data_IF_022568899874
#
_entry.id   IF_022568899874
#
_cell.length_a   1.000
_cell.length_b   1.000
_cell.length_c   1.000
_cell.angle_alpha   90.00
_cell.angle_beta   90.00
_cell.angle_gamma   90.00
#
_symmetry.space_group_name_H-M   'P 1'
#
loop_
_entity.id
_entity.type
_entity.pdbx_description
1 polymer ?
#
# COMPACT_ATOMS: atom_id res chain seq x y z
N UNK A 1 13.16 1.43 32.02
CA UNK A 1 13.88 1.14 30.67
C UNK A 1 13.14 0.26 30.08
N UNK A 2 11.80 0.41 29.00
CA UNK A 2 11.50 -0.60 28.13
C UNK A 2 12.99 -0.79 26.75
N UNK A 3 12.17 -2.09 26.51
CA UNK A 3 13.45 -3.26 25.50
C UNK A 3 12.22 -2.38 24.26
N UNK A 4 13.14 -1.35 23.45
CA UNK A 4 12.64 -1.20 21.89
C UNK A 4 13.52 -2.23 21.07
N UNK A 5 12.33 -2.64 20.22
CA UNK A 5 12.29 -4.07 19.44
C UNK A 5 12.60 -3.36 18.01
N UNK A 6 13.05 -3.74 16.93
CA UNK A 6 12.68 -3.35 15.72
C UNK A 6 13.00 -4.09 14.72
N UNK A 7 12.22 -5.11 14.03
CA UNK A 7 12.10 -6.37 13.42
C UNK A 7 12.53 -8.15 14.66
N UNK A 8 12.22 -7.47 15.97
CA UNK A 8 12.57 -8.85 16.61
C UNK A 8 14.00 -8.32 17.11
N UNK A 9 14.43 -7.34 16.89
CA UNK A 9 15.96 -7.11 17.24
C UNK A 9 16.19 -6.18 18.38
N UNK A 10 16.49 -6.06 19.51
CA UNK A 10 17.12 -5.28 20.68
C UNK A 10 17.46 -3.93 19.93
N UNK A 11 17.53 -2.39 20.74
CA UNK A 11 17.88 -1.18 19.74
C UNK A 11 17.47 -0.55 21.20
N UNK A 12 18.82 -0.25 21.04
CA UNK A 12 19.66 0.65 22.48
C UNK A 12 19.27 2.08 22.63
N UNK A 13 18.95 2.51 23.82
CA UNK A 13 18.58 3.95 24.03
C UNK A 13 19.61 5.37 23.08
N UNK A 14 20.98 4.73 23.12
CA UNK A 14 21.98 5.16 22.23
C UNK A 14 21.64 4.64 20.61
N UNK A 15 21.00 4.19 20.66
CA UNK A 15 20.78 3.55 18.96
C UNK A 15 19.73 4.29 18.55
N UNK A 16 18.85 4.84 19.18
CA UNK A 16 17.82 5.51 19.46
C UNK A 16 18.08 7.30 18.81
N UNK A 17 18.69 7.96 20.14
CA UNK A 17 19.52 8.75 20.03
C UNK A 17 20.26 9.23 18.68
N UNK A 18 21.03 8.20 18.59
CA UNK A 18 22.15 8.67 17.19
C UNK A 18 21.22 8.09 15.70
N UNK A 19 20.04 7.95 16.31
CA UNK A 19 19.23 7.91 14.95
C UNK A 19 18.21 9.60 14.81
N UNK A 20 17.84 9.85 16.18
CA UNK A 20 16.96 11.27 16.48
C UNK A 20 17.99 12.56 16.28
N UNK A 21 19.70 12.19 16.57
CA UNK A 21 20.42 13.16 15.87
C UNK A 21 20.47 13.13 14.67
N UNK A 22 20.57 11.83 13.79
CA UNK A 22 20.71 12.27 12.28
C UNK A 22 19.37 12.68 11.79
N UNK A 23 18.25 12.84 12.18
CA UNK A 23 17.33 13.36 11.64
C UNK A 23 16.79 14.57 11.58
N UNK A 24 17.31 15.05 13.43
CA UNK A 24 17.49 16.72 13.18
C UNK A 24 18.29 17.42 12.31
N UNK A 25 19.41 16.60 12.38
CA UNK A 25 20.53 16.83 11.51
C UNK A 25 20.06 17.74 9.98
N UNK A 26 19.26 16.71 9.58
CA UNK A 26 18.69 16.80 8.30
C UNK A 26 19.80 15.62 7.10
N UNK A 27 19.18 15.45 6.35
CA UNK A 27 19.65 14.78 4.89
C UNK A 27 20.22 15.64 4.14
N UNK A 28 21.46 15.73 3.44
CA UNK A 28 22.18 16.67 2.03
C UNK A 28 21.00 16.09 1.29
N UNK A 29 20.31 17.01 0.47
CA UNK A 29 19.10 16.62 -0.78
C UNK A 29 20.14 16.27 -1.99
N UNK A 30 21.44 16.50 -2.28
CA UNK A 30 22.74 16.05 -3.32
C UNK A 30 22.99 14.89 -2.94
N UNK A 31 23.09 14.14 -2.00
CA UNK A 31 23.70 13.05 -1.52
C UNK A 31 22.26 11.91 -1.92
N UNK A 32 21.22 12.64 -1.69
CA UNK A 32 19.98 11.44 -1.77
C UNK A 32 19.83 11.22 -3.19
N UNK A 33 19.43 9.73 -3.31
CA UNK A 33 19.05 9.27 -5.09
C UNK A 33 18.01 10.04 -5.56
N UNK A 34 18.32 10.21 -7.16
CA UNK A 34 17.27 11.01 -7.44
C UNK A 34 15.88 10.76 -7.49
N UNK A 35 14.78 11.31 -7.17
CA UNK A 35 13.78 11.39 -7.11
C UNK A 35 13.23 10.58 -8.07
N UNK A 36 12.88 8.98 -7.50
CA UNK A 36 12.41 8.04 -8.22
C UNK A 36 10.69 8.49 -8.45
N UNK A 37 9.99 8.44 -9.76
CA UNK A 37 8.67 8.48 -9.62
C UNK A 37 8.53 7.55 -8.93
N UNK A 38 6.93 8.40 -8.39
CA UNK A 38 6.30 8.13 -7.38
C UNK A 38 5.82 6.30 -7.86
N UNK A 39 4.30 6.60 -6.71
CA UNK A 39 3.80 5.21 -6.75
C UNK A 39 2.99 4.77 -8.60
N UNK A 40 3.17 4.06 -9.15
CA UNK A 40 2.81 3.89 -10.64
C UNK A 40 1.37 4.33 -10.75
N UNK A 41 0.82 4.93 -11.16
CA UNK A 41 -0.53 5.26 -11.13
C UNK A 41 -1.67 3.50 -11.70
N UNK A 42 -2.42 3.96 -11.69
CA UNK A 42 -3.81 2.68 -11.57
C UNK A 42 -3.51 2.26 -12.89
N UNK A 43 -3.75 3.25 -13.92
CA UNK A 43 -3.61 3.40 -15.00
C UNK A 43 -3.31 4.59 -16.33
N UNK A 44 -3.77 5.36 -16.74
CA UNK A 44 -3.10 6.40 -17.46
C UNK A 44 -2.97 8.00 -16.68
N UNK A 45 -3.00 7.66 -15.20
CA UNK A 45 -3.85 8.64 -15.01
C UNK A 45 -4.10 9.02 -13.47
N UNK A 46 -4.40 9.63 -12.48
CA UNK A 46 -4.70 9.33 -11.26
C UNK A 46 -5.76 8.49 -10.87
N UNK A 47 -6.10 7.64 -9.78
CA UNK A 47 -7.37 7.11 -9.92
C UNK A 47 -8.03 8.24 -9.20
N UNK A 48 -9.79 7.99 -9.29
CA UNK A 48 -10.69 8.66 -9.12
C UNK A 48 -11.20 7.39 -8.20
N UNK A 49 -11.53 7.95 -6.59
CA UNK A 49 -11.75 7.36 -5.47
C UNK A 49 -13.51 7.23 -5.74
N UNK A 50 -13.94 6.24 -5.69
CA UNK A 50 -15.55 5.89 -5.85
C UNK A 50 -16.10 5.00 -4.59
N UNK A 51 -16.83 5.70 -3.67
CA UNK A 51 -17.30 4.73 -2.47
C UNK A 51 -18.72 4.47 -3.12
N UNK A 52 -18.96 2.96 -2.84
CA UNK A 52 -19.97 2.15 -3.24
C UNK A 52 -19.94 1.43 -1.81
N UNK A 53 -21.40 1.17 -1.77
CA UNK A 53 -21.87 0.38 -0.50
C UNK A 53 -22.17 -1.14 -0.93
N UNK A 54 -21.63 -2.26 -0.82
CA UNK A 54 -21.85 -3.74 -1.06
C UNK A 54 -22.53 -4.21 0.14
N UNK A 55 -23.54 -5.13 -0.08
CA UNK A 55 -24.19 -5.87 0.63
C UNK A 55 -22.95 -6.92 1.01
N UNK A 56 -22.86 -7.66 2.38
CA UNK A 56 -22.33 -8.52 3.04
C UNK A 56 -22.56 -9.92 2.04
N UNK A 57 -23.52 -10.17 1.40
CA UNK A 57 -23.78 -11.60 0.60
C UNK A 57 -22.58 -11.09 -0.63
N UNK A 58 -22.95 -10.25 -1.42
CA UNK A 58 -22.26 -9.19 -2.33
C UNK A 58 -20.57 -9.49 -2.48
N UNK A 59 -19.89 -8.84 -1.05
CA UNK A 59 -18.99 -8.91 -0.97
C UNK A 59 -18.16 -10.04 -0.58
N UNK A 60 -18.63 -10.99 0.24
CA UNK A 60 -18.21 -12.27 0.38
C UNK A 60 -18.28 -13.20 -1.27
N UNK A 61 -19.44 -12.99 -2.11
CA UNK A 61 -19.10 -14.05 -3.19
C UNK A 61 -18.04 -13.25 -4.21
N UNK A 62 -17.31 -12.14 -3.96
CA UNK A 62 -16.44 -11.32 -4.90
C UNK A 62 -15.22 -11.72 -4.06
N UNK A 63 -15.21 -12.06 -2.51
CA UNK A 63 -13.66 -12.11 -2.20
C UNK A 63 -13.22 -13.75 -2.55
N UNK A 64 -14.53 -14.50 -2.58
CA UNK A 64 -14.41 -15.95 -2.66
C UNK A 64 -14.10 -16.17 -4.21
N UNK A 65 -14.70 -15.97 -4.93
CA UNK A 65 -14.23 -15.36 -6.50
C UNK A 65 -12.37 -14.86 -6.95
N UNK A 66 -11.91 -13.40 -6.01
CA UNK A 66 -11.23 -13.45 -5.67
C UNK A 66 -10.17 -14.35 -5.73
N UNK A 67 -10.20 -14.91 -4.13
CA UNK A 67 -9.47 -16.14 -3.83
C UNK A 67 -9.06 -17.36 -4.84
N UNK A 68 -10.05 -17.75 -5.55
CA UNK A 68 -10.51 -18.79 -6.47
C UNK A 68 -9.34 -18.08 -7.85
N UNK A 69 -9.19 -17.20 -8.18
CA UNK A 69 -8.46 -16.29 -9.47
C UNK A 69 -6.77 -15.75 -8.53
N UNK A 70 -6.63 -16.07 -7.40
CA UNK A 70 -5.37 -16.05 -6.75
C UNK A 70 -4.94 -14.29 -6.41
N UNK A 71 -6.13 -13.73 -6.36
CA UNK A 71 -6.12 -12.45 -5.61
C UNK A 71 -6.23 -11.95 -4.65
N UNK A 72 -4.93 -11.65 -4.11
CA UNK A 72 -5.34 -11.41 -2.79
C UNK A 72 -5.94 -10.14 -1.80
N UNK A 73 -5.90 -8.92 -2.50
CA UNK A 73 -6.03 -7.48 -2.91
C UNK A 73 -7.56 -7.38 -2.77
N UNK A 74 -8.15 -7.10 -2.15
CA UNK A 74 -9.85 -6.66 -2.13
C UNK A 74 -10.10 -5.71 -3.07
N UNK A 75 -9.31 -4.54 -2.90
CA UNK A 75 -9.04 -3.37 -4.38
C UNK A 75 -9.16 -3.91 -5.59
N UNK A 76 -8.00 -5.04 -5.51
CA UNK A 76 -7.88 -5.48 -7.01
C UNK A 76 -8.79 -6.53 -7.63
N UNK A 77 -9.86 -6.86 -6.28
CA UNK A 77 -10.66 -7.83 -7.11
C UNK A 77 -12.29 -6.86 -7.50
N UNK A 78 -12.08 -6.10 -6.71
CA UNK A 78 -13.75 -4.78 -7.02
C UNK A 78 -12.82 -4.42 -8.78
N UNK A 79 -11.86 -4.36 -8.98
CA UNK A 79 -11.25 -3.69 -10.00
C UNK A 79 -11.60 -4.50 -11.69
N UNK A 80 -10.82 -5.76 -10.91
CA UNK A 80 -11.02 -6.84 -11.86
C UNK A 80 -12.15 -6.99 -12.33
N UNK A 81 -13.31 -7.28 -11.10
CA UNK A 81 -14.62 -7.38 -11.77
C UNK A 81 -15.26 -5.78 -12.79
N UNK A 82 -15.12 -4.55 -12.02
CA UNK A 82 -15.71 -3.94 -13.38
C UNK A 82 -15.05 -3.67 -14.13
N UNK A 83 -13.63 -4.30 -14.45
CA UNK A 83 -13.18 -4.42 -15.68
C UNK A 83 -13.85 -5.33 -16.60
N UNK A 84 -14.37 -6.71 -16.33
CA UNK A 84 -14.68 -7.44 -16.64
C UNK A 84 -16.16 -7.10 -17.25
N UNK A 85 -16.67 -6.53 -16.36
CA UNK A 85 -18.20 -5.76 -16.66
C UNK A 85 -18.54 -4.74 -17.94
N UNK A 86 -17.08 -4.36 -17.94
CA UNK A 86 -17.02 -3.02 -18.83
C UNK A 86 -16.48 -3.26 -19.91
N UNK A 87 -16.21 -4.56 -20.13
CA UNK A 87 -15.08 -5.69 -21.04
C UNK A 87 -16.53 -6.21 -22.05
N UNK A 88 -17.11 -6.75 -21.31
CA UNK A 88 -18.45 -7.52 -21.89
C UNK A 88 -20.00 -6.38 -22.23
N UNK A 89 -19.88 -5.46 -21.72
CA UNK A 89 -20.46 -4.03 -22.32
C UNK A 89 -19.65 -2.82 -23.82
N UNK A 90 -18.75 -3.64 -24.41
CA UNK A 90 -17.65 -2.87 -25.86
C UNK A 90 -18.39 -3.75 -26.86
#
# INVERSE_FOLDING_TARGET
>A
MGEHLLHGRRVSDEQIQAWADEAEAGYDLQQLPRPTPGRPPVGRGPGTVVTVRLDEELLDALLKRAADEGITNRSEAVRAAVKQWAHDAA
#
